data_IF_845947570069
#
_entry.id   IF_845947570069
#
_cell.length_a   1.000
_cell.length_b   1.000
_cell.length_c   1.000
_cell.angle_alpha   90.00
_cell.angle_beta   90.00
_cell.angle_gamma   90.00
#
_symmetry.space_group_name_H-M   'P 1'
#
loop_
_entity.id
_entity.type
_entity.pdbx_description
1 polymer ?
#
# COMPACT_ATOMS: atom_id res chain seq x y z
N UNK A 1 -19.76 11.55 -0.77
CA UNK A 1 -19.02 11.48 -1.13
C UNK A 1 -19.88 10.44 -2.54
N UNK A 2 -19.81 10.97 -3.66
CA UNK A 2 -21.28 10.26 -4.61
C UNK A 2 -20.05 9.35 -5.26
N UNK A 3 -20.64 7.86 -5.34
CA UNK A 3 -19.56 6.96 -5.10
C UNK A 3 -20.48 6.40 -6.63
N UNK A 4 -20.41 7.26 -7.88
CA UNK A 4 -21.61 6.92 -8.98
C UNK A 4 -20.95 5.96 -9.89
N UNK A 5 -19.99 5.43 -9.87
CA UNK A 5 -19.43 4.31 -10.73
C UNK A 5 -18.64 3.50 -9.73
N UNK A 6 -18.73 1.97 -10.50
CA UNK A 6 -18.04 0.74 -10.06
C UNK A 6 -16.64 0.72 -9.86
N UNK A 7 -16.11 2.09 -9.97
CA UNK A 7 -14.76 1.93 -10.32
C UNK A 7 -13.94 1.19 -9.02
N UNK A 8 -14.59 1.44 -7.98
CA UNK A 8 -13.92 1.59 -6.18
C UNK A 8 -14.88 -0.26 -5.89
N UNK A 9 -16.15 -0.36 -6.21
CA UNK A 9 -16.59 -1.65 -5.11
C UNK A 9 -16.05 -3.05 -6.12
N UNK A 10 -15.31 -3.78 -4.80
CA UNK A 10 -15.01 -4.82 -4.92
C UNK A 10 -13.63 -4.95 -5.53
N UNK A 11 -12.83 -3.79 -5.92
CA UNK A 11 -11.67 -3.47 -6.33
C UNK A 11 -10.11 -3.78 -5.36
N UNK A 12 -9.54 -4.86 -5.46
CA UNK A 12 -8.45 -4.85 -4.94
C UNK A 12 -7.86 -3.80 -4.48
N UNK A 13 -7.41 -3.73 -3.15
CA UNK A 13 -6.34 -2.60 -3.12
C UNK A 13 -5.59 -3.02 -1.92
N UNK A 14 -4.36 -2.12 -1.93
CA UNK A 14 -3.24 -2.17 -0.84
C UNK A 14 -2.58 -1.00 -0.07
N UNK A 15 -2.02 -0.78 0.79
CA UNK A 15 -1.29 0.61 1.08
C UNK A 15 -0.18 -0.26 0.75
N UNK A 16 0.95 0.67 0.54
CA UNK A 16 2.47 1.27 0.71
C UNK A 16 2.74 2.33 1.44
N UNK A 17 3.95 2.50 2.17
CA UNK A 17 4.52 3.87 2.98
C UNK A 17 5.47 4.39 2.90
N UNK A 18 5.82 5.71 2.81
CA UNK A 18 7.16 6.17 2.71
C UNK A 18 7.58 6.61 3.74
N UNK A 19 7.11 6.29 5.15
CA UNK A 19 7.31 6.72 6.38
C UNK A 19 6.46 6.25 7.41
N UNK A 20 7.11 6.67 8.78
CA UNK A 20 6.24 5.66 9.94
C UNK A 20 5.33 6.82 10.69
N UNK A 21 5.48 8.00 10.08
CA UNK A 21 5.05 9.13 10.58
C UNK A 21 3.14 9.51 10.26
N UNK A 22 3.11 8.38 8.85
CA UNK A 22 1.46 8.30 8.72
C UNK A 22 0.60 7.18 9.53
N UNK A 23 0.99 7.00 10.48
CA UNK A 23 -0.02 5.94 11.36
C UNK A 23 -1.47 6.36 10.92
N UNK A 24 -1.93 7.93 11.47
CA UNK A 24 -3.45 8.02 11.62
C UNK A 24 -4.22 8.27 10.22
N UNK A 25 -3.10 9.04 9.57
CA UNK A 25 -3.62 8.68 8.19
C UNK A 25 -4.08 7.59 7.22
N UNK A 26 -3.34 6.87 7.67
CA UNK A 26 -3.62 5.38 7.04
C UNK A 26 -4.53 4.82 8.02
N UNK A 27 -4.99 4.91 9.09
CA UNK A 27 -5.98 4.49 9.55
C UNK A 27 -7.49 5.11 8.99
N UNK A 28 -7.54 6.46 8.80
CA UNK A 28 -8.31 7.31 8.40
C UNK A 28 -8.73 7.07 6.65
N UNK A 29 -7.57 6.50 5.74
CA UNK A 29 -7.03 6.35 4.42
C UNK A 29 -8.18 4.63 4.66
N UNK A 30 -8.01 3.74 5.39
CA UNK A 30 -8.15 2.42 5.38
C UNK A 30 -9.78 2.61 5.69
N UNK A 31 -10.09 3.35 6.42
CA UNK A 31 -12.12 3.78 6.80
C UNK A 31 -12.58 3.97 5.70
N UNK A 32 -11.64 5.38 4.84
CA UNK A 32 -12.85 5.77 3.85
C UNK A 32 -12.78 4.52 2.58
N UNK A 33 -11.77 3.77 2.31
CA UNK A 33 -11.40 2.92 1.39
C UNK A 33 -12.48 1.70 2.00
N UNK A 34 -12.62 1.15 2.88
CA UNK A 34 -13.96 0.71 3.25
C UNK A 34 -15.44 0.71 3.05
N UNK A 35 -15.40 2.02 2.95
CA UNK A 35 -16.90 2.90 3.28
C UNK A 35 -16.93 3.05 1.31
N UNK A 36 -16.31 2.92 0.78
CA UNK A 36 -16.03 2.77 -0.79
C UNK A 36 -16.38 1.62 -1.43
N UNK A 37 -16.39 0.17 -0.35
CA UNK A 37 -16.67 -0.83 -0.59
C UNK A 37 -14.71 -1.61 -1.49
N UNK A 38 -14.14 -0.94 -0.87
CA UNK A 38 -12.90 -1.60 -1.64
C UNK A 38 -12.82 -2.98 -0.93
N UNK A 39 -11.79 -4.37 -2.04
CA UNK A 39 -11.56 -5.07 -1.25
C UNK A 39 -9.96 -4.96 -0.99
N UNK A 40 -9.90 -4.42 0.61
CA UNK A 40 -8.67 -3.73 0.77
C UNK A 40 -7.69 -5.14 1.89
N UNK A 41 -6.96 -5.01 1.87
CA UNK A 41 -5.72 -6.35 1.86
C UNK A 41 -5.14 -5.49 3.11
N UNK A 42 -5.16 -5.43 4.67
CA UNK A 42 -5.08 -4.60 5.59
C UNK A 42 -3.94 -5.32 6.15
N UNK A 43 -3.68 -6.50 6.29
CA UNK A 43 -2.59 -7.00 6.95
C UNK A 43 -0.95 -7.04 6.17
N UNK A 44 -0.76 -5.93 5.65
CA UNK A 44 0.62 -6.11 4.75
C UNK A 44 0.63 -4.80 4.06
N UNK A 45 0.98 -3.69 4.92
CA UNK A 45 1.44 -2.82 4.57
C UNK A 45 3.21 -2.82 4.27
N UNK A 46 3.56 -2.91 3.02
CA UNK A 46 5.29 -2.04 2.84
C UNK A 46 5.42 -1.10 3.58
N UNK A 47 6.46 -1.21 4.24
CA UNK A 47 7.00 0.63 4.42
C UNK A 47 8.41 0.69 4.97
N UNK A 48 8.38 1.58 4.02
CA UNK A 48 10.32 1.60 3.26
C UNK A 48 10.28 3.54 3.66
N UNK A 49 11.18 4.19 4.61
CA UNK A 49 11.41 5.30 5.23
C UNK A 49 12.06 5.90 4.22
N UNK A 50 11.65 6.39 3.17
CA UNK A 50 12.12 7.37 2.05
C UNK A 50 11.97 8.85 2.47
N UNK A 51 10.73 9.36 3.36
CA UNK A 51 10.99 10.76 3.59
C UNK A 51 11.84 11.28 4.18
N UNK A 52 12.18 12.51 3.37
CA UNK A 52 13.55 13.33 3.72
C UNK A 52 14.34 13.37 2.99
N UNK A 53 14.52 12.11 2.37
CA UNK A 53 15.46 11.45 1.83
C UNK A 53 15.96 12.02 -0.03
N UNK A 54 16.74 12.06 -0.60
CA UNK A 54 17.12 12.94 -1.87
C UNK A 54 16.92 11.65 -3.03
N UNK A 55 16.74 11.70 -4.52
CA UNK A 55 16.74 11.34 -5.06
C UNK A 55 17.55 9.78 -4.73
N UNK A 56 18.66 10.06 -4.64
CA UNK A 56 20.19 9.14 -5.21
C UNK A 56 19.94 8.10 -3.74
N UNK A 57 19.69 8.82 -2.95
CA UNK A 57 19.21 8.41 -1.71
C UNK A 57 18.13 7.27 -1.32
N UNK A 58 16.81 7.54 -1.97
CA UNK A 58 16.05 6.66 -2.27
C UNK A 58 16.43 5.62 -3.15
N UNK A 59 16.84 6.13 -4.40
CA UNK A 59 17.25 4.82 -5.25
C UNK A 59 18.40 3.33 -4.61
N UNK A 60 19.17 4.31 -3.33
CA UNK A 60 20.12 3.68 -2.82
C UNK A 60 19.65 2.75 -1.67
N UNK A 61 18.35 3.24 -1.06
CA UNK A 61 17.86 2.02 0.06
C UNK A 61 16.81 1.43 -0.94
N UNK A 62 16.26 1.77 -2.19
CA UNK A 62 15.64 1.02 -2.35
C UNK A 62 16.23 -0.48 -3.59
N UNK A 63 17.02 -0.03 -3.72
CA UNK A 63 18.22 -0.76 -4.34
C UNK A 63 18.56 -2.06 -3.33
N UNK A 64 18.41 -1.24 -2.14
CA UNK A 64 18.82 -2.95 -0.99
C UNK A 64 18.29 -4.22 -1.20
N UNK A 65 18.45 -5.09 -1.34
CA UNK A 65 18.55 -6.59 -1.03
C UNK A 65 17.13 -7.17 -0.59
N UNK A 66 17.20 -6.29 1.18
CA UNK A 66 16.12 -6.14 1.95
C UNK A 66 14.69 -5.87 1.31
N UNK A 67 14.96 -4.38 0.82
CA UNK A 67 13.96 -3.53 0.74
C UNK A 67 13.42 -4.47 -0.72
N UNK A 68 14.07 -4.65 -1.78
CA UNK A 68 14.00 -5.72 -2.98
C UNK A 68 12.97 -6.68 -2.59
N UNK A 69 13.78 -7.72 -1.69
CA UNK A 69 13.03 -8.70 -1.36
C UNK A 69 11.46 -8.19 -0.47
N UNK A 70 11.36 -7.58 0.48
CA UNK A 70 10.02 -6.89 0.83
C UNK A 70 9.13 -6.66 -0.12
N UNK A 71 9.59 -5.47 -0.97
CA UNK A 71 8.64 -5.30 -2.38
C UNK A 71 8.20 -6.44 -3.07
N UNK A 72 9.06 -6.74 -3.45
CA UNK A 72 8.66 -8.69 -4.16
C UNK A 72 7.44 -9.44 -3.75
N UNK A 73 7.68 -9.91 -1.72
CA UNK A 73 6.67 -10.05 -1.56
C UNK A 73 5.25 -9.35 -1.41
N UNK A 74 5.74 -8.17 -0.50
CA UNK A 74 4.22 -7.66 -0.53
C UNK A 74 3.73 -7.35 -2.07
N UNK A 75 4.10 -7.42 -2.95
CA UNK A 75 3.31 -7.43 -4.34
C UNK A 75 2.84 -9.30 -4.96
N UNK A 76 3.81 -10.36 -4.40
CA UNK A 76 3.48 -11.49 -4.49
C UNK A 76 1.99 -11.78 -3.64
N UNK A 77 2.01 -11.51 -2.36
CA UNK A 77 0.71 -11.44 -1.53
C UNK A 77 -0.16 -10.56 -2.26
N UNK A 78 0.03 -9.36 -2.45
CA UNK A 78 -0.89 -9.10 -2.98
C UNK A 78 -1.83 -9.28 -4.26
N UNK A 79 -0.64 -9.72 -5.41
CA UNK A 79 -1.03 -11.09 -6.29
C UNK A 79 -2.08 -11.58 -5.95
N UNK A 80 -1.49 -12.90 -4.49
CA UNK A 80 -2.18 -14.03 -4.37
C UNK A 80 -3.32 -13.54 -3.70
N UNK A 81 -3.69 -12.25 -3.15
CA UNK A 81 -5.08 -11.94 -2.25
C UNK A 81 -5.75 -11.34 -3.36
N UNK A 82 -5.68 -10.90 -4.48
CA UNK A 82 -5.86 -10.92 -5.99
C UNK A 82 -7.00 -12.01 -6.82
N UNK A 83 -5.65 -12.78 -6.62
CA UNK A 83 -6.47 -14.30 -6.87
C UNK A 83 -7.33 -15.44 -6.48
N UNK A 84 -7.13 -14.97 -5.05
CA UNK A 84 -8.56 -15.24 -3.93
C UNK A 84 -9.36 -15.01 -3.89
N UNK A 85 -9.98 -14.06 -4.90
CA UNK A 85 -11.32 -13.23 -5.14
C UNK A 85 -12.25 -13.37 -6.37
#
# INVERSE_FOLDING_TARGET
WLVSRDAAVAKPAMFVHASPRSLYARAALAEIMRTMSFALREEAALEIALLGKKPPEMEAILAEPANRLAMNEALSAFAGFIRSR
#
